data_IF_123298569654
#
_entry.id   IF_123298569654
#
_cell.length_a   1.000
_cell.length_b   1.000
_cell.length_c   1.000
_cell.angle_alpha   90.00
_cell.angle_beta   90.00
_cell.angle_gamma   90.00
#
_symmetry.space_group_name_H-M   'P 1'
#
loop_
_entity.id
_entity.type
_entity.pdbx_description
1 polymer ?
#
# COMPACT_ATOMS: atom_id res chain seq x y z
N UNK A 1 14.30 50.90 -51.73
CA UNK A 1 12.67 51.58 -50.95
C UNK A 1 12.41 50.30 -50.72
N UNK A 2 11.95 50.08 -49.43
CA UNK A 2 11.46 48.95 -48.77
C UNK A 2 12.83 48.12 -48.27
N UNK A 3 13.09 47.99 -47.29
CA UNK A 3 11.95 48.67 -45.68
C UNK A 3 11.55 46.88 -45.36
N UNK A 4 11.75 46.94 -43.56
CA UNK A 4 11.74 45.76 -42.50
C UNK A 4 13.07 44.60 -42.82
N UNK A 5 12.98 44.13 -41.53
CA UNK A 5 12.65 44.14 -40.06
C UNK A 5 13.87 43.83 -38.86
N UNK A 6 14.19 44.31 -38.07
CA UNK A 6 14.97 43.11 -36.78
C UNK A 6 15.05 44.31 -35.91
N UNK A 7 13.86 43.63 -34.81
CA UNK A 7 13.94 44.17 -33.67
C UNK A 7 14.72 44.46 -32.66
N UNK A 8 14.60 46.24 -32.21
CA UNK A 8 15.60 45.88 -30.98
C UNK A 8 14.30 45.48 -30.30
N UNK A 9 15.04 45.11 -28.99
CA UNK A 9 15.14 44.93 -27.75
C UNK A 9 15.27 45.48 -26.71
N UNK A 10 15.04 46.94 -26.46
CA UNK A 10 14.92 47.69 -25.25
C UNK A 10 14.38 47.21 -23.93
N UNK A 11 14.86 46.82 -22.74
CA UNK A 11 14.60 47.03 -21.48
C UNK A 11 14.63 47.84 -20.76
N UNK A 12 13.90 49.25 -20.45
CA UNK A 12 13.87 49.70 -19.11
C UNK A 12 14.24 49.88 -18.37
N UNK A 13 15.56 50.78 -17.14
CA UNK A 13 15.06 50.22 -15.94
C UNK A 13 13.91 51.21 -15.22
N UNK A 14 12.65 51.06 -15.33
CA UNK A 14 11.30 51.63 -14.48
C UNK A 14 11.05 50.89 -13.24
N UNK A 15 11.47 51.17 -12.52
CA UNK A 15 10.60 51.46 -11.20
C UNK A 15 9.41 50.32 -10.94
N UNK A 16 10.17 49.35 -10.51
CA UNK A 16 9.27 48.31 -10.24
C UNK A 16 9.86 47.73 -8.77
N UNK A 17 8.85 48.00 -7.88
CA UNK A 17 9.19 47.26 -6.55
C UNK A 17 9.36 45.59 -6.70
N UNK A 18 10.58 44.81 -6.15
CA UNK A 18 10.89 44.15 -6.59
C UNK A 18 10.59 43.32 -5.37
N UNK A 19 9.52 42.93 -5.28
CA UNK A 19 9.49 42.02 -3.95
C UNK A 19 9.61 40.05 -4.45
N UNK A 20 9.60 40.05 -6.07
CA UNK A 20 9.20 38.53 -6.21
C UNK A 20 10.08 38.25 -7.57
N UNK A 21 11.51 38.47 -7.87
CA UNK A 21 11.58 38.18 -9.73
C UNK A 21 12.94 37.46 -9.30
N UNK A 22 13.50 36.22 -9.78
CA UNK A 22 14.42 35.53 -9.93
C UNK A 22 14.53 35.45 -11.44
N UNK A 23 14.45 36.55 -11.79
CA UNK A 23 14.96 36.18 -13.56
C UNK A 23 16.57 37.04 -13.75
N UNK A 24 16.79 36.00 -14.91
CA UNK A 24 18.41 36.27 -15.31
C UNK A 24 18.49 37.61 -16.11
N UNK A 25 18.97 38.89 -15.39
CA UNK A 25 19.09 40.07 -16.20
C UNK A 25 20.43 40.05 -16.98
N UNK A 26 19.96 40.70 -18.46
CA UNK A 26 21.02 40.45 -18.97
C UNK A 26 21.54 41.99 -19.14
N UNK A 27 22.83 42.61 -18.39
CA UNK A 27 23.03 43.76 -18.76
C UNK A 27 24.20 44.06 -19.66
N UNK A 28 24.12 45.15 -20.81
CA UNK A 28 24.85 45.28 -21.81
C UNK A 28 26.02 46.49 -20.87
N UNK A 29 26.97 46.84 -20.69
CA UNK A 29 28.26 47.93 -20.40
C UNK A 29 29.04 48.38 -21.60
N UNK A 30 28.64 49.61 -22.24
CA UNK A 30 29.15 50.05 -23.21
C UNK A 30 30.09 51.60 -22.79
N UNK A 31 31.11 50.90 -22.70
CA UNK A 31 32.64 52.12 -22.36
C UNK A 31 32.69 53.05 -23.45
N UNK A 32 32.48 54.24 -23.13
CA UNK A 32 32.35 55.84 -23.99
C UNK A 32 33.94 55.95 -23.68
N UNK A 33 35.00 55.66 -24.60
CA UNK A 33 36.10 56.93 -24.41
C UNK A 33 36.12 57.12 -25.95
N UNK A 34 35.96 58.58 -26.71
CA UNK A 34 36.06 58.82 -27.92
C UNK A 34 38.01 58.98 -28.16
N UNK A 35 37.85 58.38 -29.22
CA UNK A 35 38.69 58.63 -30.67
C UNK A 35 39.23 57.41 -32.11
N UNK A 36 39.24 57.68 -33.13
CA UNK A 36 39.20 57.00 -33.98
C UNK A 36 40.49 55.83 -33.77
N UNK A 37 40.11 54.56 -33.51
CA UNK A 37 40.44 53.41 -33.65
C UNK A 37 39.38 52.57 -34.09
N UNK A 38 39.33 51.79 -34.99
CA UNK A 38 37.95 51.12 -35.75
C UNK A 38 37.78 49.74 -34.04
N UNK A 39 37.38 50.45 -33.89
CA UNK A 39 37.02 49.68 -32.45
C UNK A 39 35.65 48.90 -32.81
N UNK A 40 35.95 47.35 -32.74
CA UNK A 40 34.97 46.34 -32.60
C UNK A 40 34.38 46.34 -31.60
N UNK A 41 33.08 46.63 -31.92
CA UNK A 41 32.91 46.66 -30.20
C UNK A 41 32.16 45.24 -29.76
N UNK A 42 32.86 44.56 -29.18
CA UNK A 42 32.61 43.37 -28.22
C UNK A 42 32.24 43.78 -27.05
N UNK A 43 30.79 43.68 -27.60
CA UNK A 43 29.86 43.81 -26.31
C UNK A 43 29.70 42.50 -25.64
N UNK A 44 30.05 42.74 -23.76
CA UNK A 44 30.21 41.74 -23.48
C UNK A 44 28.87 41.43 -22.03
N UNK A 45 28.17 40.38 -22.93
CA UNK A 45 27.09 39.83 -21.90
C UNK A 45 27.45 39.32 -20.47
N UNK A 46 26.52 40.06 -19.38
CA UNK A 46 27.09 39.30 -18.09
C UNK A 46 25.53 38.63 -17.78
N UNK A 47 25.24 37.67 -17.00
CA UNK A 47 24.21 37.26 -16.54
C UNK A 47 24.43 37.47 -14.47
N UNK A 48 23.28 38.37 -14.24
CA UNK A 48 23.28 38.99 -12.93
C UNK A 48 22.31 38.12 -12.00
N UNK A 49 22.73 37.23 -10.84
CA UNK A 49 21.57 36.79 -10.02
C UNK A 49 21.88 36.39 -8.79
N UNK A 50 21.19 36.45 -7.59
CA UNK A 50 21.46 36.58 -6.40
C UNK A 50 20.87 34.57 -5.61
N UNK A 51 21.94 34.00 -5.10
CA UNK A 51 21.28 32.81 -4.24
C UNK A 51 20.78 32.74 -3.36
N UNK A 52 20.18 33.90 -2.50
CA UNK A 52 18.88 34.10 -1.68
C UNK A 52 18.46 35.63 -1.37
N UNK A 53 17.47 36.03 -0.56
CA UNK A 53 17.25 37.48 -0.84
C UNK A 53 18.15 37.68 0.02
N UNK A 54 18.56 37.48 0.80
CA UNK A 54 20.06 38.18 1.46
C UNK A 54 21.44 37.95 1.25
N UNK A 55 21.49 36.89 -0.02
CA UNK A 55 23.01 36.91 -0.88
C UNK A 55 22.82 38.37 -1.48
N UNK A 56 24.58 38.29 -1.68
CA UNK A 56 24.98 39.59 -2.49
C UNK A 56 24.29 39.21 -4.01
N UNK A 57 24.72 39.99 -5.10
CA UNK A 57 24.66 39.55 -6.26
C UNK A 57 25.95 38.99 -6.88
N UNK A 58 25.93 37.76 -7.47
CA UNK A 58 26.52 37.07 -8.15
C UNK A 58 26.37 37.86 -9.74
N UNK A 59 27.65 37.96 -10.28
CA UNK A 59 27.77 38.25 -11.91
C UNK A 59 28.85 37.14 -12.73
N UNK A 60 28.43 36.67 -13.44
CA UNK A 60 28.63 35.79 -14.68
C UNK A 60 29.10 36.30 -15.89
N UNK A 61 29.66 35.97 -16.36
CA UNK A 61 29.94 36.38 -17.83
C UNK A 61 29.55 35.24 -19.10
N UNK A 62 28.66 35.78 -19.67
CA UNK A 62 27.33 34.92 -20.63
C UNK A 62 28.40 34.58 -21.86
N UNK A 63 28.70 35.60 -22.63
CA UNK A 63 29.79 35.28 -23.73
C UNK A 63 29.90 37.15 -24.25
N UNK A 64 30.22 37.30 -25.45
CA UNK A 64 30.76 38.08 -26.13
C UNK A 64 29.89 38.06 -27.36
N UNK A 65 29.40 39.17 -27.56
CA UNK A 65 28.57 39.76 -29.02
C UNK A 65 29.33 40.29 -30.13
N UNK A 66 29.40 39.89 -31.45
CA UNK A 66 29.85 40.71 -32.20
C UNK A 66 28.83 40.80 -33.47
N UNK A 67 28.79 41.41 -34.24
CA UNK A 67 28.39 42.18 -35.99
C UNK A 67 28.57 40.33 -36.58
N UNK A 68 29.64 39.70 -36.71
CA UNK A 68 30.52 39.32 -37.58
C UNK A 68 29.80 37.90 -37.43
N UNK A 69 30.14 37.48 -36.01
CA UNK A 69 29.59 35.97 -35.60
C UNK A 69 28.88 35.84 -34.81
N UNK A 70 27.38 37.08 -34.28
CA UNK A 70 26.58 36.83 -33.30
C UNK A 70 27.04 36.44 -31.71
N UNK A 71 26.26 35.65 -30.89
CA UNK A 71 26.35 35.59 -29.87
C UNK A 71 27.12 34.50 -29.74
N UNK A 72 28.51 34.70 -28.85
CA UNK A 72 29.31 33.45 -28.99
C UNK A 72 29.22 33.78 -27.26
N UNK A 73 28.81 32.04 -26.65
CA UNK A 73 28.34 31.98 -25.24
C UNK A 73 30.02 30.84 -25.23
N UNK A 74 30.24 31.23 -23.85
CA UNK A 74 31.23 30.97 -22.97
C UNK A 74 31.02 29.62 -23.02
N UNK A 75 32.13 28.42 -22.47
CA UNK A 75 31.83 27.08 -22.98
C UNK A 75 31.37 26.39 -22.03
N UNK A 76 31.42 27.00 -20.36
CA UNK A 76 30.43 27.07 -18.71
C UNK A 76 29.41 26.88 -19.37
N UNK A 77 28.74 28.05 -20.42
CA UNK A 77 26.94 27.94 -20.65
C UNK A 77 26.42 26.72 -21.71
N UNK A 78 27.41 25.55 -21.91
CA UNK A 78 27.33 24.62 -22.77
C UNK A 78 26.23 23.57 -21.37
N UNK A 79 26.48 23.60 -20.08
CA UNK A 79 26.06 22.88 -19.23
C UNK A 79 24.43 23.81 -18.45
N UNK A 80 24.05 22.96 -18.04
CA UNK A 80 22.20 23.53 -17.45
C UNK A 80 22.70 24.07 -16.11
N UNK A 81 22.20 25.47 -16.07
CA UNK A 81 22.25 26.39 -15.10
C UNK A 81 22.29 25.67 -13.93
N UNK A 82 21.38 24.82 -13.26
CA UNK A 82 21.74 24.40 -12.20
C UNK A 82 22.75 23.49 -11.67
N UNK A 83 23.06 22.78 -12.39
CA UNK A 83 24.61 22.06 -12.61
C UNK A 83 25.65 22.96 -12.55
N UNK A 84 25.42 23.86 -12.67
CA UNK A 84 26.69 25.12 -12.86
C UNK A 84 26.73 25.80 -11.75
N UNK A 85 25.29 26.10 -11.12
CA UNK A 85 24.75 27.12 -10.14
C UNK A 85 24.88 25.92 -8.76
N UNK A 86 25.21 24.67 -8.75
CA UNK A 86 25.04 23.67 -7.57
C UNK A 86 26.01 24.28 -6.59
N UNK A 87 26.78 24.90 -6.25
CA UNK A 87 27.14 25.48 -5.37
C UNK A 87 26.37 26.60 -4.45
N UNK A 88 26.27 26.54 -3.09
CA UNK A 88 25.29 27.38 -2.49
C UNK A 88 26.04 28.43 -1.66
N UNK A 89 27.43 28.07 -1.79
CA UNK A 89 28.76 28.82 -1.23
C UNK A 89 28.37 29.15 0.80
N UNK A 90 27.99 27.83 1.13
CA UNK A 90 27.36 28.19 2.18
C UNK A 90 26.03 28.81 3.53
N UNK A 91 25.47 29.27 1.86
CA UNK A 91 24.13 30.04 2.47
C UNK A 91 23.28 29.29 2.89
N UNK A 92 22.77 29.54 4.03
CA UNK A 92 22.00 28.73 5.08
C UNK A 92 20.41 28.66 4.39
N UNK A 93 20.48 27.10 4.32
CA UNK A 93 19.18 26.79 3.97
C UNK A 93 18.44 26.15 4.99
N UNK A 94 16.83 26.37 5.26
CA UNK A 94 16.31 26.39 6.47
C UNK A 94 15.49 25.08 6.33
N UNK A 95 15.37 24.09 7.14
CA UNK A 95 14.72 22.66 6.87
C UNK A 95 14.11 22.48 7.93
N UNK A 96 12.78 22.26 7.48
CA UNK A 96 11.22 21.87 8.61
C UNK A 96 11.46 20.56 8.43
N UNK A 97 11.71 19.52 9.91
CA UNK A 97 11.07 18.42 10.38
C UNK A 97 9.84 18.23 11.14
N UNK A 98 9.10 16.88 10.96
CA UNK A 98 7.98 16.80 11.88
C UNK A 98 8.55 16.18 12.82
N UNK A 99 8.22 16.33 14.16
CA UNK A 99 8.64 15.35 15.53
C UNK A 99 7.43 14.83 16.22
N UNK A 100 7.09 13.93 16.22
CA UNK A 100 5.76 13.52 17.44
C UNK A 100 6.06 13.41 18.96
N UNK A 101 7.50 12.83 19.07
CA UNK A 101 7.92 12.54 20.51
C UNK A 101 9.12 13.73 20.90
N UNK A 102 9.16 14.43 21.43
CA UNK A 102 9.78 15.77 22.13
C UNK A 102 11.65 15.04 22.02
N UNK A 103 11.99 13.35 22.27
CA UNK A 103 12.77 12.63 22.65
C UNK A 103 13.48 12.46 21.00
N UNK A 104 12.85 12.42 20.45
CA UNK A 104 12.98 12.09 18.97
C UNK A 104 14.72 12.87 18.34
N UNK A 105 14.28 14.50 18.67
CA UNK A 105 15.57 15.09 18.47
C UNK A 105 16.44 14.93 18.58
N UNK A 106 17.37 13.97 20.03
CA UNK A 106 18.40 13.67 20.42
C UNK A 106 18.55 12.07 19.80
N UNK A 107 17.83 11.36 18.85
CA UNK A 107 17.67 10.09 18.30
C UNK A 107 17.66 10.07 16.74
N UNK A 108 18.20 11.05 16.42
CA UNK A 108 17.68 11.40 14.68
C UNK A 108 18.82 10.27 13.93
N UNK A 109 19.95 9.91 14.38
CA UNK A 109 20.73 9.12 13.34
C UNK A 109 21.48 7.69 14.58
N UNK A 110 20.84 8.12 15.80
CA UNK A 110 22.00 6.36 16.28
C UNK A 110 21.33 5.39 16.08
N UNK A 111 19.90 5.14 15.71
CA UNK A 111 19.00 3.60 15.71
C UNK A 111 18.20 3.71 17.22
N UNK A 112 18.38 4.66 18.16
CA UNK A 112 17.30 4.02 19.37
C UNK A 112 16.19 4.95 19.14
N UNK A 113 15.14 4.43 19.29
CA UNK A 113 13.62 4.36 19.34
C UNK A 113 12.89 4.48 18.08
N UNK A 114 13.60 3.86 16.88
CA UNK A 114 13.62 3.67 15.46
C UNK A 114 12.12 3.26 14.79
N UNK A 115 11.24 3.23 15.71
CA UNK A 115 9.81 2.79 15.57
C UNK A 115 8.87 3.95 15.59
N UNK A 116 9.67 5.34 16.55
CA UNK A 116 8.96 6.74 16.27
C UNK A 116 9.95 7.36 15.19
N UNK A 117 8.75 7.95 14.97
CA UNK A 117 9.72 9.60 14.30
C UNK A 117 10.34 8.66 12.85
N UNK A 118 9.64 7.58 12.27
CA UNK A 118 10.36 6.60 10.96
C UNK A 118 10.85 7.16 9.75
N UNK A 119 9.57 8.03 9.26
CA UNK A 119 9.56 8.74 7.98
C UNK A 119 10.69 9.76 8.29
N UNK A 120 10.79 10.64 9.65
CA UNK A 120 11.32 12.07 9.76
C UNK A 120 12.97 11.23 9.88
N UNK A 121 12.98 10.19 10.45
CA UNK A 121 14.89 9.71 10.69
C UNK A 121 14.89 8.94 9.85
N UNK A 122 14.22 8.63 8.54
CA UNK A 122 15.04 7.89 7.46
C UNK A 122 15.53 9.27 6.35
N UNK A 123 14.89 9.99 6.93
CA UNK A 123 14.63 11.16 5.73
C UNK A 123 16.29 12.34 5.93
N UNK A 124 16.24 12.36 7.47
CA UNK A 124 16.96 13.18 8.23
C UNK A 124 18.47 13.08 7.26
N UNK A 125 19.08 12.11 7.32
CA UNK A 125 20.08 11.72 6.67
C UNK A 125 20.40 11.95 5.17
N UNK A 126 19.48 11.71 4.52
CA UNK A 126 19.57 12.22 2.93
C UNK A 126 18.80 13.54 2.97
N UNK A 127 18.75 14.42 3.68
CA UNK A 127 18.71 15.53 3.32
C UNK A 127 19.49 16.34 3.53
N UNK A 128 20.36 15.94 4.51
CA UNK A 128 21.93 16.43 4.90
C UNK A 128 22.51 15.99 3.59
N UNK A 129 22.72 14.87 3.22
CA UNK A 129 23.54 14.74 2.00
C UNK A 129 23.07 15.75 1.35
N UNK A 130 22.09 16.24 0.43
CA UNK A 130 21.69 16.78 -0.45
C UNK A 130 22.18 18.15 -0.16
N UNK A 131 21.93 18.88 1.04
CA UNK A 131 22.83 20.17 1.32
C UNK A 131 23.66 19.68 1.40
N UNK A 132 24.71 18.85 1.68
CA UNK A 132 26.09 18.86 1.49
C UNK A 132 26.68 18.68 0.33
N UNK A 133 26.27 18.16 -0.56
CA UNK A 133 25.62 18.18 -2.44
C UNK A 133 26.02 19.68 -2.77
N UNK A 134 25.25 20.42 -2.11
CA UNK A 134 25.01 21.59 -2.55
C UNK A 134 25.79 22.41 -2.22
N UNK A 135 26.90 21.98 -1.08
CA UNK A 135 27.53 22.84 -0.22
C UNK A 135 26.74 23.90 0.29
N UNK A 136 25.96 24.04 0.94
CA UNK A 136 24.96 24.77 2.04
C UNK A 136 25.16 24.76 3.40
N UNK A 137 24.46 25.82 4.16
CA UNK A 137 24.72 25.26 5.46
C UNK A 137 23.30 25.13 5.90
N UNK A 138 23.47 24.69 7.21
CA UNK A 138 22.19 23.74 7.32
C UNK A 138 21.44 24.50 8.45
N UNK A 139 20.46 24.68 8.88
CA UNK A 139 19.25 25.08 9.74
C UNK A 139 17.97 24.22 9.69
N UNK A 140 17.78 23.90 11.24
CA UNK A 140 16.85 22.35 11.34
C UNK A 140 15.60 23.11 12.36
N UNK A 141 14.37 23.20 11.80
CA UNK A 141 13.24 23.80 12.76
C UNK A 141 12.49 22.18 13.05
N UNK A 142 11.88 22.06 13.63
CA UNK A 142 10.81 21.12 14.16
C UNK A 142 9.76 21.53 14.69
N UNK A 143 8.60 20.59 14.04
CA UNK A 143 7.38 20.97 14.31
C UNK A 143 6.64 19.37 14.81
N UNK A 144 5.44 19.74 15.53
CA UNK A 144 5.18 18.09 15.60
C UNK A 144 3.66 17.55 14.79
N UNK A 145 3.64 18.46 13.58
CA UNK A 145 2.50 18.08 12.72
C UNK A 145 3.06 18.70 11.04
N UNK A 146 2.61 17.31 10.07
CA UNK A 146 2.82 18.01 8.91
C UNK A 146 2.31 18.97 8.40
N UNK A 147 0.90 19.92 9.00
CA UNK A 147 0.34 20.82 8.34
C UNK A 147 -1.42 20.63 8.29
N UNK A 148 -2.39 21.31 8.99
CA UNK A 148 -3.41 21.26 8.21
C UNK A 148 -4.19 22.45 8.12
N UNK A 149 -5.06 22.50 7.62
CA UNK A 149 -5.70 23.69 7.29
C UNK A 149 -6.19 24.02 8.36
N UNK A 150 -6.20 24.82 9.24
CA UNK A 150 -7.59 25.63 9.96
C UNK A 150 -8.05 26.92 10.10
N UNK A 151 -8.96 27.09 9.41
CA UNK A 151 -9.74 27.96 8.53
C UNK A 151 -9.16 28.49 7.57
N UNK A 152 -8.12 30.01 7.32
CA UNK A 152 -7.71 30.35 6.18
C UNK A 152 -5.79 30.08 6.56
N UNK A 153 -5.64 29.86 7.21
CA UNK A 153 -4.40 29.37 7.77
C UNK A 153 -3.44 28.11 7.71
N UNK A 154 -2.39 27.49 7.24
CA UNK A 154 -1.80 26.50 7.77
C UNK A 154 -0.77 26.44 9.01
N UNK A 155 -1.13 25.32 9.55
CA UNK A 155 0.05 25.31 10.99
C UNK A 155 1.25 24.52 10.40
N UNK A 156 1.48 23.40 11.23
CA UNK A 156 2.71 23.01 11.25
C UNK A 156 3.84 22.98 9.75
N UNK A 157 4.54 22.12 9.53
CA UNK A 157 5.27 22.17 8.62
C UNK A 157 4.86 22.63 7.04
N UNK A 158 3.54 22.09 7.06
CA UNK A 158 3.23 23.11 5.83
C UNK A 158 2.97 24.24 5.77
N UNK A 159 3.00 25.12 7.23
CA UNK A 159 2.93 26.58 7.60
C UNK A 159 3.51 26.94 7.46
N UNK A 160 5.26 26.64 8.07
CA UNK A 160 6.24 27.30 7.61
C UNK A 160 6.57 27.54 5.60
N UNK A 161 6.34 26.55 5.54
CA UNK A 161 6.37 26.37 3.91
C UNK A 161 5.83 27.93 3.06
N UNK A 162 4.64 27.67 3.55
CA UNK A 162 3.48 28.77 3.03
C UNK A 162 3.66 30.19 3.90
N UNK A 163 4.66 30.64 4.71
CA UNK A 163 4.92 31.91 5.37
C UNK A 163 6.57 31.59 4.63
N UNK A 164 7.10 30.92 4.05
CA UNK A 164 8.37 30.99 3.01
C UNK A 164 9.35 31.40 4.50
N UNK A 165 9.04 30.82 5.71
CA UNK A 165 10.22 30.51 7.07
C UNK A 165 11.43 29.81 6.88
N UNK A 166 10.52 28.36 6.39
CA UNK A 166 11.52 27.27 5.74
C UNK A 166 11.88 27.17 3.90
N UNK A 167 12.46 26.63 3.62
CA UNK A 167 13.05 26.49 2.29
C UNK A 167 12.38 25.25 1.78
N UNK A 168 12.39 24.15 2.78
CA UNK A 168 12.48 22.64 2.09
C UNK A 168 11.28 22.14 3.76
N UNK A 169 10.37 20.93 3.10
CA UNK A 169 9.94 20.58 4.53
C UNK A 169 10.86 18.99 3.95
N UNK A 170 12.20 18.24 5.54
CA UNK A 170 12.38 17.54 5.33
C UNK A 170 11.60 16.13 5.80
N UNK A 171 10.53 15.94 6.07
CA UNK A 171 9.94 14.99 6.28
C UNK A 171 8.62 15.05 5.11
N UNK A 172 8.60 13.69 4.25
CA UNK A 172 8.02 13.34 3.42
C UNK A 172 6.07 13.49 4.01
N UNK A 173 5.52 14.25 2.74
CA UNK A 173 4.12 14.41 3.56
C UNK A 173 2.98 13.85 2.15
N UNK A 174 1.67 13.26 2.47
CA UNK A 174 1.10 13.11 1.91
C UNK A 174 0.63 13.99 0.70
N UNK A 175 0.58 13.37 -0.54
CA UNK A 175 0.52 14.53 -1.49
C UNK A 175 -1.62 14.74 -1.67
N UNK A 176 -1.78 16.24 -1.94
CA UNK A 176 -3.55 16.24 -1.39
C UNK A 176 -3.40 17.57 -2.12
N UNK A 177 -4.42 18.04 -2.70
CA UNK A 177 -5.09 18.71 -3.77
C UNK A 177 -5.31 19.66 -3.22
N UNK A 178 -5.19 20.29 -1.43
CA UNK A 178 -5.26 21.84 -0.77
C UNK A 178 -3.76 21.69 -0.87
N UNK A 179 -2.59 20.74 -0.50
CA UNK A 179 -1.30 21.28 -0.21
C UNK A 179 -1.10 21.22 -1.53
N UNK A 180 -1.16 20.51 -2.53
CA UNK A 180 -0.49 21.22 -3.79
C UNK A 180 -0.83 23.09 -4.61
N UNK A 181 -1.76 23.33 -3.94
CA UNK A 181 -1.93 24.48 -4.35
C UNK A 181 -1.22 25.85 -3.64
N UNK A 182 -0.40 24.99 -2.79
CA UNK A 182 0.35 26.14 -1.32
C UNK A 182 1.84 25.92 -1.43
N UNK A 183 2.01 24.45 -1.79
CA UNK A 183 3.43 24.28 -1.82
C UNK A 183 3.71 23.32 -3.06
N UNK A 184 4.95 22.87 -3.07
CA UNK A 184 5.70 21.85 -4.34
C UNK A 184 6.12 20.54 -4.06
N UNK A 185 5.95 19.88 -4.90
CA UNK A 185 6.56 18.62 -4.15
C UNK A 185 8.11 18.19 -5.39
N UNK A 186 8.94 17.58 -5.04
CA UNK A 186 9.87 17.21 -5.97
C UNK A 186 10.33 15.81 -6.04
N UNK A 187 10.36 14.88 -4.90
CA UNK A 187 10.41 13.39 -5.00
C UNK A 187 9.85 12.75 -3.85
N UNK A 188 10.04 11.48 -4.02
CA UNK A 188 9.79 10.43 -2.86
C UNK A 188 10.78 9.61 -2.80
N UNK A 189 11.43 9.90 -1.52
CA UNK A 189 12.35 9.14 -1.38
C UNK A 189 12.49 7.67 -0.38
N UNK A 190 11.25 7.58 0.00
CA UNK A 190 11.10 6.74 0.80
C UNK A 190 9.74 6.19 0.83
N UNK A 191 9.29 4.52 -0.18
CA UNK A 191 8.04 4.34 -0.22
C UNK A 191 7.35 3.88 1.27
N UNK A 192 6.46 4.61 1.49
CA UNK A 192 5.91 4.87 3.02
C UNK A 192 4.14 4.14 2.61
N UNK A 193 3.98 3.39 3.11
CA UNK A 193 2.25 2.76 2.74
C UNK A 193 1.65 2.40 4.19
N UNK A 194 0.37 2.81 4.57
CA UNK A 194 -0.18 2.11 5.47
C UNK A 194 -1.60 1.86 5.04
N UNK A 195 -1.68 0.75 5.39
CA UNK A 195 -2.87 -0.13 5.38
C UNK A 195 -3.71 -1.00 6.49
N UNK A 196 -4.48 -1.64 6.18
CA UNK A 196 -5.18 -2.79 6.84
C UNK A 196 -4.87 -3.60 6.82
N UNK A 197 -4.05 -4.44 7.90
CA UNK A 197 -3.22 -5.56 7.64
C UNK A 197 -3.92 -6.75 9.04
N UNK A 198 -4.33 -7.80 8.21
CA UNK A 198 -4.86 -8.49 9.22
C UNK A 198 -4.32 -9.95 8.58
N UNK A 199 -4.74 -11.12 9.74
CA UNK A 199 -4.75 -12.64 9.49
C UNK A 199 -5.97 -13.06 8.64
N UNK A 200 -6.07 -13.48 7.74
CA UNK A 200 -7.22 -14.52 6.63
C UNK A 200 -7.98 -14.99 7.82
N UNK A 201 -8.86 -15.02 8.37
CA UNK A 201 -9.88 -15.76 8.75
C UNK A 201 -9.84 -17.49 8.00
N UNK A 202 -9.71 -18.39 8.48
CA UNK A 202 -10.36 -19.70 8.15
C UNK A 202 -11.49 -20.10 7.90
N UNK A 203 -11.14 -21.12 7.06
CA UNK A 203 -12.12 -21.13 5.80
C UNK A 203 -13.52 -21.52 6.58
N UNK A 204 -13.97 -22.32 7.91
CA UNK A 204 -14.34 -22.51 8.86
C UNK A 204 -15.17 -21.62 9.52
N UNK A 205 -15.05 -20.49 9.17
CA UNK A 205 -15.45 -19.35 9.96
C UNK A 205 -16.60 -18.83 9.11
N UNK A 206 -16.82 -18.95 7.51
CA UNK A 206 -17.74 -18.48 6.71
C UNK A 206 -17.86 -19.41 6.12
N UNK A 207 -17.73 -20.63 5.88
CA UNK A 207 -18.35 -21.91 5.37
C UNK A 207 -19.01 -22.77 5.92
N UNK A 208 -19.78 -23.72 5.58
CA UNK A 208 -19.87 -25.20 6.00
C UNK A 208 -19.48 -25.91 5.28
N UNK A 209 -18.31 -26.19 6.24
CA UNK A 209 -17.18 -27.20 5.86
C UNK A 209 -17.22 -28.55 5.07
N UNK A 210 -18.48 -29.08 6.20
CA UNK A 210 -19.22 -30.51 6.15
C UNK A 210 -19.64 -30.48 4.50
N UNK A 211 -20.12 -29.54 3.79
CA UNK A 211 -20.67 -29.48 2.64
C UNK A 211 -19.84 -29.44 1.66
N UNK A 212 -18.88 -27.97 1.75
CA UNK A 212 -18.02 -27.57 0.78
C UNK A 212 -17.32 -29.05 0.28
N UNK A 213 -16.78 -29.98 0.83
CA UNK A 213 -15.77 -31.32 1.03
C UNK A 213 -16.40 -31.51 -0.36
N UNK A 214 -17.35 -31.45 -1.39
CA UNK A 214 -17.32 -32.21 -2.66
C UNK A 214 -18.50 -31.26 -3.43
N UNK A 215 -18.09 -31.09 -4.28
CA UNK A 215 -18.99 -30.58 -5.14
C UNK A 215 -20.42 -30.55 -5.29
N UNK A 216 -21.17 -29.74 -5.72
CA UNK A 216 -22.93 -30.25 -5.95
C UNK A 216 -23.11 -31.34 -6.63
N UNK A 217 -22.23 -31.43 -7.55
CA UNK A 217 -22.42 -33.00 -8.80
C UNK A 217 -21.69 -33.85 -8.02
N UNK A 218 -20.75 -34.04 -7.24
CA UNK A 218 -20.52 -34.71 -6.68
C UNK A 218 -21.54 -35.55 -5.86
N UNK A 219 -22.13 -34.98 -5.25
CA UNK A 219 -23.32 -34.99 -3.92
C UNK A 219 -24.35 -35.46 -4.82
N UNK A 220 -25.09 -35.33 -6.18
CA UNK A 220 -26.20 -36.12 -6.87
C UNK A 220 -25.26 -36.89 -7.35
N UNK A 221 -24.24 -37.27 -8.08
CA UNK A 221 -23.68 -38.69 -8.27
C UNK A 221 -23.66 -39.53 -6.93
N UNK A 222 -23.03 -39.35 -5.67
CA UNK A 222 -22.75 -40.21 -4.66
C UNK A 222 -24.25 -40.46 -4.34
N UNK A 223 -25.66 -39.90 -4.45
CA UNK A 223 -27.00 -40.21 -4.02
C UNK A 223 -27.27 -40.99 -5.45
N UNK A 224 -27.08 -40.46 -6.26
CA UNK A 224 -27.44 -41.94 -7.28
C UNK A 224 -26.76 -42.79 -7.71
N UNK A 225 -25.40 -43.08 -7.48
CA UNK A 225 -24.64 -44.29 -7.64
C UNK A 225 -25.39 -45.34 -6.11
N UNK A 226 -25.81 -44.72 -5.02
CA UNK A 226 -26.12 -45.70 -3.95
C UNK A 226 -28.17 -45.84 -4.56
N UNK A 227 -28.58 -44.78 -5.05
CA UNK A 227 -30.09 -45.21 -5.65
C UNK A 227 -29.59 -46.68 -6.60
N UNK A 228 -28.89 -46.07 -7.36
CA UNK A 228 -28.63 -47.50 -8.42
C UNK A 228 -28.22 -48.81 -7.82
N UNK A 229 -27.44 -48.78 -7.00
CA UNK A 229 -26.71 -50.10 -5.86
C UNK A 229 -28.10 -50.73 -5.33
N UNK A 230 -28.14 -49.54 -5.15
CA UNK A 230 -29.98 -50.25 -4.19
C UNK A 230 -31.21 -50.72 -4.64
N UNK A 231 -31.31 -50.83 -5.86
CA UNK A 231 -31.95 -51.24 -7.07
C UNK A 231 -31.61 -52.42 -7.36
N UNK A 232 -30.15 -52.24 -7.43
CA UNK A 232 -29.39 -53.81 -7.82
C UNK A 232 -29.32 -54.81 -6.90
N UNK A 233 -28.84 -54.65 -5.50
CA UNK A 233 -29.00 -55.55 -4.78
C UNK A 233 -30.59 -55.76 -4.04
N UNK A 234 -31.26 -54.71 -4.33
CA UNK A 234 -32.90 -55.48 -4.28
C UNK A 234 -33.26 -56.34 -4.60
N UNK A 235 -33.32 -56.07 -6.62
CA UNK A 235 -33.28 -57.34 -7.45
C UNK A 235 -32.57 -58.24 -7.83
N UNK A 236 -31.48 -58.53 -6.90
CA UNK A 236 -30.58 -59.86 -6.76
C UNK A 236 -30.73 -60.69 -4.98
N UNK A 237 -30.97 -59.61 -4.36
CA UNK A 237 -32.06 -60.15 -3.31
C UNK A 237 -33.43 -61.17 -3.08
N UNK A 238 -34.10 -60.22 -4.51
CA UNK A 238 -35.27 -60.82 -4.59
C UNK A 238 -35.27 -62.08 -5.51
N UNK A 239 -34.40 -62.47 -6.52
CA UNK A 239 -33.79 -63.23 -6.97
C UNK A 239 -33.01 -64.54 -6.57
N UNK A 240 -31.67 -64.46 -5.31
CA UNK A 240 -31.40 -65.64 -4.71
C UNK A 240 -33.07 -65.92 -3.89
N UNK A 241 -33.96 -65.14 -2.87
CA UNK A 241 -34.85 -65.89 -1.85
C UNK A 241 -35.36 -66.35 -3.16
N UNK A 242 -35.75 -65.87 -4.48
CA UNK A 242 -36.51 -66.78 -5.53
C UNK A 242 -36.10 -68.39 -5.77
N UNK A 243 -34.56 -68.53 -5.93
CA UNK A 243 -33.80 -69.18 -6.41
C UNK A 243 -33.70 -70.29 -4.79
N UNK A 244 -33.32 -69.82 -3.88
CA UNK A 244 -33.49 -70.29 -2.88
C UNK A 244 -34.86 -71.69 -2.28
N UNK A 245 -35.80 -70.52 -2.39
CA UNK A 245 -37.03 -71.06 -2.16
C UNK A 245 -37.15 -72.20 -3.14
N UNK A 246 -36.62 -72.15 -4.48
CA UNK A 246 -37.47 -73.57 -5.39
C UNK A 246 -36.25 -74.32 -5.27
N UNK A 247 -34.94 -74.69 -4.63
CA UNK A 247 -34.20 -75.06 -4.31
C UNK A 247 -33.91 -76.08 -3.20
N UNK A 248 -34.40 -75.67 -2.15
CA UNK A 248 -34.35 -75.83 -0.48
C UNK A 248 -35.84 -76.03 0.16
N UNK A 249 -36.30 -76.97 0.19
CA UNK A 249 -37.58 -77.24 1.40
C UNK A 249 -37.20 -77.09 2.81
N UNK A 250 -36.41 -76.83 2.99
CA UNK A 250 -35.57 -76.95 4.45
C UNK A 250 -34.85 -75.96 5.06
N UNK A 251 -35.78 -75.36 6.29
CA UNK A 251 -34.55 -74.11 7.05
C UNK A 251 -33.97 -73.36 6.22
N UNK A 252 -34.49 -72.05 6.01
CA UNK A 252 -33.86 -70.64 5.97
C UNK A 252 -32.40 -70.32 6.85
N UNK A 253 -31.92 -70.20 6.60
CA UNK A 253 -30.74 -69.67 7.24
C UNK A 253 -30.52 -68.50 7.88
N UNK A 254 -30.47 -68.23 9.24
CA UNK A 254 -31.37 -66.71 9.55
C UNK A 254 -30.00 -65.68 9.39
N UNK A 255 -28.76 -66.02 8.81
CA UNK A 255 -27.94 -65.23 8.13
C UNK A 255 -28.17 -64.77 7.08
N UNK A 256 -29.27 -65.28 6.15
CA UNK A 256 -29.37 -65.01 4.47
C UNK A 256 -30.30 -63.74 4.82
N UNK A 257 -29.39 -62.49 3.39
CA UNK A 257 -30.22 -60.97 3.59
C UNK A 257 -31.74 -61.89 2.93
N UNK A 258 -32.47 -61.21 3.78
CA UNK A 258 -34.46 -61.23 2.95
C UNK A 258 -34.52 -60.19 2.15
N UNK A 259 -35.58 -60.49 1.12
CA UNK A 259 -35.63 -59.56 0.23
C UNK A 259 -36.52 -58.21 0.83
N UNK A 260 -36.42 -57.42 1.12
CA UNK A 260 -37.28 -57.01 2.50
C UNK A 260 -36.50 -55.37 2.29
N UNK A 261 -37.28 -54.25 1.97
CA UNK A 261 -36.94 -53.08 1.60
C UNK A 261 -35.98 -52.78 2.66
N UNK A 262 -36.28 -52.64 3.88
CA UNK A 262 -36.11 -52.50 5.35
C UNK A 262 -34.75 -52.76 5.40
N UNK A 263 -34.27 -54.16 5.15
CA UNK A 263 -33.13 -54.62 5.43
C UNK A 263 -31.85 -54.49 4.20
N UNK A 264 -32.18 -54.42 3.63
CA UNK A 264 -30.98 -53.98 2.20
C UNK A 264 -31.28 -52.62 2.68
N UNK A 265 -32.07 -51.31 3.39
CA UNK A 265 -31.70 -50.28 2.95
C UNK A 265 -30.55 -49.82 4.19
N UNK A 266 -30.47 -51.22 5.68
CA UNK A 266 -30.29 -51.14 6.61
C UNK A 266 -28.36 -51.60 6.19
N UNK A 267 -28.69 -52.33 5.37
CA UNK A 267 -27.70 -52.85 5.14
C UNK A 267 -26.52 -52.08 4.21
N UNK A 268 -27.16 -51.20 3.61
CA UNK A 268 -26.56 -50.20 2.46
C UNK A 268 -26.12 -48.82 3.56
N UNK A 269 -27.27 -48.81 4.89
CA UNK A 269 -26.34 -47.68 5.94
C UNK A 269 -25.69 -47.96 6.58
N UNK A 270 -25.57 -49.53 6.65
CA UNK A 270 -23.99 -50.05 7.23
C UNK A 270 -22.84 -49.93 7.00
N UNK A 271 -23.51 -50.33 5.50
CA UNK A 271 -21.94 -50.38 4.51
C UNK A 271 -21.21 -48.65 3.94
N UNK A 272 -22.49 -47.91 4.26
CA UNK A 272 -22.16 -46.48 4.00
C UNK A 272 -21.38 -45.27 5.53
N UNK A 273 -21.82 -46.17 6.85
CA UNK A 273 -21.04 -45.97 7.81
C UNK A 273 -19.78 -47.17 8.10
N UNK A 274 -19.37 -47.58 7.03
CA UNK A 274 -18.19 -48.53 7.38
C UNK A 274 -18.63 -49.86 8.22
N UNK A 275 -19.58 -50.13 8.45
CA UNK A 275 -19.63 -51.13 9.38
C UNK A 275 -20.57 -52.48 8.95
N UNK A 276 -19.60 -53.64 9.27
CA UNK A 276 -20.59 -54.82 8.69
C UNK A 276 -21.82 -55.24 9.40
N UNK A 277 -22.66 -55.81 8.77
CA UNK A 277 -24.20 -56.73 8.93
C UNK A 277 -23.85 -58.21 9.19
N UNK A 278 -24.45 -58.44 10.09
CA UNK A 278 -24.72 -60.09 9.95
C UNK A 278 -26.13 -60.46 9.24
N UNK A 279 -25.86 -59.89 7.95
CA UNK A 279 -26.74 -60.84 6.91
C UNK A 279 -25.99 -60.68 5.75
N UNK A 280 -25.74 -61.59 4.80
CA UNK A 280 -24.73 -61.89 3.40
C UNK A 280 -25.77 -62.22 2.58
N UNK A 281 -25.34 -61.88 1.50
CA UNK A 281 -25.83 -62.62 0.58
C UNK A 281 -24.88 -63.78 0.12
N UNK A 282 -25.39 -65.00 -0.22
CA UNK A 282 -24.97 -66.02 -0.29
C UNK A 282 -24.21 -66.37 -2.14
N UNK A 283 -25.10 -66.06 -2.92
CA UNK A 283 -24.73 -65.64 -4.00
C UNK A 283 -23.49 -65.29 -5.14
N UNK A 284 -22.90 -65.67 -5.96
CA UNK A 284 -21.22 -65.38 -6.73
C UNK A 284 -22.14 -63.39 -7.32
N UNK A 285 -22.90 -63.55 -7.55
CA UNK A 285 -23.41 -62.18 -8.34
C UNK A 285 -23.93 -61.00 -7.13
N UNK A 286 -24.41 -61.51 -5.98
CA UNK A 286 -24.60 -60.93 -5.02
C UNK A 286 -23.30 -60.38 -4.28
N UNK A 287 -22.55 -61.01 -3.86
CA UNK A 287 -21.15 -60.90 -3.47
C UNK A 287 -20.06 -59.82 -4.43
N UNK A 288 -20.23 -59.87 -5.85
CA UNK A 288 -19.29 -58.92 -6.64
C UNK A 288 -20.03 -58.07 -6.43
N UNK A 289 -21.60 -57.52 -6.32
CA UNK A 289 -22.30 -56.12 -5.87
C UNK A 289 -21.81 -55.31 -4.83
N UNK A 290 -22.29 -56.62 -3.93
CA UNK A 290 -21.40 -56.04 -2.08
C UNK A 290 -19.96 -55.63 -2.38
N UNK A 291 -18.71 -56.05 -3.48
CA UNK A 291 -17.76 -55.54 -3.28
C UNK A 291 -18.17 -54.88 -3.47
N UNK A 292 -18.52 -54.12 -5.22
CA UNK A 292 -18.88 -53.00 -5.78
C UNK A 292 -19.34 -51.86 -4.71
N UNK A 293 -20.12 -52.44 -4.00
CA UNK A 293 -20.75 -51.35 -2.79
C UNK A 293 -19.57 -50.65 -1.72
N UNK A 294 -18.99 -51.69 -1.19
CA UNK A 294 -18.07 -51.77 -0.32
C UNK A 294 -16.86 -50.39 -1.10
N UNK A 295 -16.09 -51.16 -1.73
CA UNK A 295 -15.52 -50.63 -2.76
C UNK A 295 -15.85 -49.20 -3.36
N UNK A 296 -16.58 -48.97 -3.59
CA UNK A 296 -17.02 -47.41 -3.91
C UNK A 296 -17.54 -46.37 -3.00
N UNK A 297 -18.01 -47.05 -1.84
CA UNK A 297 -17.99 -46.53 -0.53
C UNK A 297 -16.80 -45.84 0.46
N UNK A 298 -15.73 -47.05 0.08
CA UNK A 298 -14.36 -46.75 0.72
C UNK A 298 -14.10 -45.52 -0.04
N UNK A 299 -14.13 -45.67 -1.28
CA UNK A 299 -13.14 -44.18 -2.21
C UNK A 299 -14.21 -42.95 -1.82
N UNK A 300 -15.47 -42.90 -1.79
CA UNK A 300 -16.25 -41.81 -1.07
C UNK A 300 -15.66 -41.72 -0.03
N UNK A 301 -15.40 -42.16 0.79
CA UNK A 301 -15.29 -42.29 2.18
C UNK A 301 -13.69 -41.28 2.60
N UNK A 302 -12.92 -42.36 1.73
CA UNK A 302 -11.35 -41.87 2.09
C UNK A 302 -11.28 -40.61 1.56
N UNK A 303 -11.86 -40.53 0.32
CA UNK A 303 -11.53 -38.74 -0.77
C UNK A 303 -12.18 -37.77 -0.02
N UNK A 304 -13.54 -38.04 0.86
CA UNK A 304 -14.34 -36.89 1.79
C UNK A 304 -13.48 -36.65 2.78
N UNK A 305 -13.18 -37.61 3.67
CA UNK A 305 -11.99 -37.43 4.30
C UNK A 305 -10.67 -36.63 4.06
N UNK A 306 -10.24 -37.24 3.02
CA UNK A 306 -8.66 -36.05 2.91
C UNK A 306 -9.19 -34.79 2.59
N UNK A 307 -10.60 -34.35 1.77
CA UNK A 307 -10.71 -33.31 1.57
C UNK A 307 -10.71 -32.20 2.59
N UNK A 308 -11.54 -33.19 3.35
CA UNK A 308 -12.46 -32.23 4.61
C UNK A 308 -10.86 -31.74 5.26
N UNK A 309 -9.66 -32.37 5.91
CA UNK A 309 -8.63 -32.34 6.78
C UNK A 309 -7.52 -31.11 5.84
N UNK A 310 -7.83 -31.02 4.01
CA UNK A 310 -7.17 -30.31 3.70
C UNK A 310 -7.88 -29.00 3.78
N UNK A 311 -9.25 -29.22 3.71
CA UNK A 311 -10.15 -27.73 3.58
C UNK A 311 -9.96 -26.93 5.28
N UNK A 312 -9.78 -27.47 6.23
CA UNK A 312 -9.61 -27.29 7.55
C UNK A 312 -8.50 -26.41 7.81
N UNK A 313 -7.17 -26.95 6.98
CA UNK A 313 -6.06 -26.41 6.92
C UNK A 313 -5.90 -24.87 6.10
N UNK A 314 -6.76 -25.14 4.86
CA UNK A 314 -6.89 -23.71 3.96
C UNK A 314 -7.75 -22.41 4.80
N UNK A 315 -6.93 -21.20 4.15
CA UNK A 315 -7.45 -19.61 4.97
C UNK A 315 -8.62 -19.55 3.62
N UNK A 316 -9.62 -18.65 3.98
CA UNK A 316 -10.33 -18.28 3.03
C UNK A 316 -9.90 -17.29 2.26
N UNK A 317 -10.56 -16.99 0.50
CA UNK A 317 -9.73 -15.58 0.03
C UNK A 317 -11.16 -14.97 0.16
N UNK A 318 -11.85 -14.98 0.64
CA UNK A 318 -13.61 -14.10 0.50
C UNK A 318 -12.89 -12.33 0.66
N UNK A 319 -11.86 -11.99 1.43
CA UNK A 319 -11.64 -10.45 1.99
C UNK A 319 -10.63 -10.62 1.06
N UNK A 320 -11.17 -9.47 -0.02
CA UNK A 320 -9.98 -8.84 -1.13
C UNK A 320 -10.34 -7.18 -1.12
N UNK A 321 -11.06 -7.12 -0.88
CA UNK A 321 -11.52 -5.24 -1.45
C UNK A 321 -12.05 -4.59 0.12
N UNK A 322 -11.57 -3.50 -0.10
CA UNK A 322 -12.13 -2.69 1.14
C UNK A 322 -13.47 -2.62 1.40
N UNK A 323 -14.71 -3.16 0.49
CA UNK A 323 -16.48 -3.29 0.57
C UNK A 323 -16.32 -4.66 1.40
N UNK A 324 -15.19 -5.75 0.63
CA UNK A 324 -15.24 -7.23 1.69
C UNK A 324 -15.21 -6.97 3.37
N UNK A 325 -13.95 -5.95 3.21
CA UNK A 325 -13.64 -5.97 4.95
C UNK A 325 -14.88 -4.99 5.41
N UNK A 326 -15.49 -4.15 5.14
CA UNK A 326 -16.49 -3.49 5.60
C UNK A 326 -17.37 -4.26 5.86
N UNK A 327 -17.98 -5.48 5.16
CA UNK A 327 -19.00 -6.34 5.73
C UNK A 327 -18.41 -7.16 5.89
N UNK A 328 -17.11 -7.62 6.62
CA UNK A 328 -16.67 -8.93 7.46
C UNK A 328 -17.16 -8.56 8.67
N UNK A 329 -16.87 -9.43 9.07
CA UNK A 329 -16.77 -9.94 10.87
C UNK A 329 -15.26 -9.62 11.23
N UNK A 330 -14.83 -8.59 11.04
CA UNK A 330 -13.51 -8.27 11.56
C UNK A 330 -13.68 -7.42 12.32
N UNK A 331 -12.81 -7.50 13.79
CA UNK A 331 -12.70 -6.02 14.37
C UNK A 331 -12.06 -5.36 14.09
N UNK A 332 -12.02 -3.99 14.09
CA UNK A 332 -10.84 -3.06 13.52
C UNK A 332 -9.81 -2.15 14.71
N UNK A 333 -9.65 -2.01 14.31
CA UNK A 333 -8.49 -0.67 15.29
C UNK A 333 -7.29 -0.05 14.26
N UNK A 334 -7.27 0.77 14.32
CA UNK A 334 -6.27 2.20 13.58
C UNK A 334 -4.94 2.67 14.43
N UNK A 335 -3.83 2.12 14.24
CA UNK A 335 -2.38 2.93 15.05
C UNK A 335 -2.78 4.87 15.38
N UNK A 336 -3.01 4.90 16.07
CA UNK A 336 -2.50 6.07 17.16
C UNK A 336 -1.56 7.29 16.71
N UNK A 337 -2.24 7.66 15.00
CA UNK A 337 -0.90 8.81 14.88
C UNK A 337 -1.72 10.23 14.37
N UNK A 338 -1.15 11.31 14.82
CA UNK A 338 -1.81 12.58 14.31
C UNK A 338 -2.23 12.64 12.65
N UNK A 339 -1.92 11.79 11.59
CA UNK A 339 -2.16 11.54 10.44
C UNK A 339 -3.91 10.60 10.25
N UNK A 340 -3.42 9.79 10.86
CA UNK A 340 -4.40 8.62 11.01
C UNK A 340 -5.62 9.22 11.29
N UNK A 341 -5.40 10.23 12.55
CA UNK A 341 -6.78 10.83 12.85
C UNK A 341 -7.20 11.50 11.80
N UNK A 342 -6.92 12.96 11.53
CA UNK A 342 -7.08 13.60 10.57
C UNK A 342 -7.55 12.77 9.00
N UNK A 343 -7.00 11.91 8.79
CA UNK A 343 -7.28 11.26 7.21
C UNK A 343 -8.49 10.51 7.28
N UNK A 344 -8.48 9.53 8.48
CA UNK A 344 -9.60 9.03 8.52
C UNK A 344 -10.84 9.84 8.80
N UNK A 345 -10.96 10.78 9.68
CA UNK A 345 -12.04 11.82 9.90
C UNK A 345 -12.83 12.72 8.53
N UNK A 346 -11.85 12.81 7.56
CA UNK A 346 -12.20 13.93 6.82
C UNK A 346 -12.60 12.77 5.50
N UNK A 347 -12.66 11.90 5.69
CA UNK A 347 -12.87 10.82 4.67
C UNK A 347 -14.41 11.30 3.71
N UNK A 348 -13.92 10.95 3.12
CA UNK A 348 -16.20 11.41 1.93
C UNK A 348 -16.50 10.09 1.32
N UNK A 349 -15.86 9.23 0.36
CA UNK A 349 -16.20 8.32 -0.05
C UNK A 349 -16.87 7.39 0.99
N UNK A 350 -17.75 6.44 0.07
CA UNK A 350 -18.68 6.10 1.03
C UNK A 350 -18.48 4.75 1.85
N UNK A 351 -17.73 4.39 1.60
CA UNK A 351 -17.05 2.78 2.01
C UNK A 351 -15.78 3.15 2.79
N UNK A 352 -15.16 3.85 2.57
CA UNK A 352 -14.43 4.31 3.45
C UNK A 352 -15.05 5.13 4.45
N UNK A 353 -16.23 6.29 4.70
CA UNK A 353 -16.30 6.80 5.79
C UNK A 353 -17.24 5.78 6.24
N UNK A 354 -18.43 4.47 5.86
CA UNK A 354 -18.59 3.61 6.19
C UNK A 354 -17.64 2.86 7.42
N UNK A 355 -16.50 2.47 7.02
CA UNK A 355 -15.34 1.64 7.82
C UNK A 355 -15.35 2.82 8.94
N UNK A 356 -14.97 4.29 8.78
CA UNK A 356 -14.80 5.22 9.85
C UNK A 356 -16.12 5.39 10.98
N UNK A 357 -17.25 5.25 10.59
CA UNK A 357 -18.37 5.65 11.73
C UNK A 357 -18.99 4.37 12.35
N UNK A 358 -18.52 2.92 10.76
CA UNK A 358 -19.45 2.12 11.78
C UNK A 358 -18.08 0.90 12.28
N UNK A 359 -17.22 0.73 12.00
CA UNK A 359 -16.07 -0.26 12.61
C UNK A 359 -14.91 0.50 13.29
N UNK A 360 -14.53 1.97 13.55
CA UNK A 360 -13.62 2.67 14.25
C UNK A 360 -14.05 3.66 15.02
N UNK A 361 -15.11 4.46 14.82
CA UNK A 361 -15.83 5.19 15.90
C UNK A 361 -17.25 4.85 16.06
N UNK A 362 -17.50 3.77 16.61
CA UNK A 362 -19.15 3.71 16.28
C UNK A 362 -20.24 4.66 17.17
N UNK A 363 -20.91 4.82 16.69
CA UNK A 363 -21.81 5.89 17.68
C UNK A 363 -21.81 5.32 18.97
N UNK A 364 -21.47 6.09 20.13
CA UNK A 364 -21.98 5.95 21.25
C UNK A 364 -20.76 4.94 22.08
N UNK A 365 -19.74 4.17 21.21
CA UNK A 365 -18.48 3.23 21.28
C UNK A 365 -17.38 4.12 21.69
N UNK A 366 -16.17 3.51 22.33
CA UNK A 366 -15.20 4.07 22.34
C UNK A 366 -14.29 3.81 20.87
N UNK A 367 -13.48 4.97 20.82
CA UNK A 367 -12.67 4.78 19.46
C UNK A 367 -11.56 3.69 19.45
N UNK A 368 -11.85 3.20 18.00
CA UNK A 368 -10.62 2.32 18.04
C UNK A 368 -9.31 2.65 17.42
N UNK A 369 -8.43 3.64 18.06
CA UNK A 369 -6.98 4.47 18.26
C UNK A 369 -6.58 3.61 18.84
N UNK A 370 -5.45 3.18 18.71
CA UNK A 370 -4.39 2.08 19.87
C UNK A 370 -3.02 2.51 19.27
N UNK A 371 -2.31 1.75 19.89
CA UNK A 371 -0.75 1.77 20.06
C UNK A 371 -0.01 0.28 19.46
N UNK A 372 1.05 0.85 18.19
CA UNK A 372 1.35 -0.11 17.58
C UNK A 372 1.53 -1.50 18.06
N UNK A 373 1.78 -1.62 19.49
CA UNK A 373 2.08 -2.71 20.02
C UNK A 373 0.67 -3.56 20.70
N UNK A 374 -0.35 -3.27 20.88
CA UNK A 374 -1.50 -3.56 21.46
C UNK A 374 -1.98 -3.97 19.57
N UNK A 375 -2.47 -3.12 18.89
CA UNK A 375 -2.86 -3.20 17.53
C UNK A 375 -2.83 -4.67 16.84
N UNK A 376 -1.04 -4.56 16.95
CA UNK A 376 -0.05 -5.95 16.74
C UNK A 376 -0.69 -7.34 17.46
N UNK A 377 -0.47 -7.29 18.53
CA UNK A 377 -0.82 -8.08 19.67
C UNK A 377 -2.77 -8.49 19.31
N UNK A 378 -3.76 -8.08 19.13
CA UNK A 378 -4.94 -8.30 18.69
C UNK A 378 -4.60 -8.83 16.93
N UNK A 379 -3.35 -8.11 16.37
CA UNK A 379 -3.94 -9.00 15.24
C UNK A 379 -3.58 -10.05 15.21
N UNK A 380 -2.44 -10.79 15.85
CA UNK A 380 -1.68 -12.15 16.17
C UNK A 380 -2.73 -12.52 16.76
N UNK A 381 -3.96 -12.66 17.54
CA UNK A 381 -4.87 -13.32 17.78
C UNK A 381 -5.86 -13.68 17.14
N UNK A 382 -6.04 -12.96 16.39
CA UNK A 382 -6.79 -13.42 14.96
C UNK A 382 -8.02 -12.45 15.09
N UNK A 383 -9.18 -12.23 13.34
CA UNK A 383 -10.22 -12.29 13.74
C UNK A 383 -9.98 -10.67 13.84
N UNK A 384 -9.34 -9.81 13.59
CA UNK A 384 -8.71 -8.33 13.74
C UNK A 384 -7.95 -8.03 12.46
N UNK A 385 -8.60 -6.45 12.35
CA UNK A 385 -7.97 -5.82 11.09
C UNK A 385 -7.07 -4.94 11.51
N UNK A 386 -6.10 -4.40 11.60
CA UNK A 386 -4.97 -2.99 11.86
C UNK A 386 -4.27 -2.19 11.15
N UNK A 387 -5.19 -1.08 11.16
CA UNK A 387 -4.41 0.00 10.15
C UNK A 387 -3.06 0.41 11.00
N UNK A 388 -2.03 0.48 10.22
CA UNK A 388 -1.04 0.37 10.75
C UNK A 388 -0.05 0.84 9.16
N UNK A 389 1.23 1.91 9.44
CA UNK A 389 2.49 2.18 8.76
C UNK A 389 3.16 0.56 8.52
N UNK A 390 3.08 0.43 7.19
CA UNK A 390 3.48 -1.55 7.15
C UNK A 390 4.94 -1.25 7.49
N UNK A 391 5.99 -0.28 6.98
CA UNK A 391 7.49 -0.07 7.34
C UNK A 391 7.58 -0.85 9.11
N UNK A 392 7.67 0.43 9.92
CA UNK A 392 6.65 0.06 10.93
C UNK A 392 6.09 -1.13 11.62
N UNK A 393 5.28 -1.18 11.49
CA UNK A 393 4.37 -2.14 11.49
C UNK A 393 4.83 -4.14 11.74
N UNK A 394 5.19 -4.23 10.19
CA UNK A 394 5.99 -5.20 10.11
C UNK A 394 7.26 -5.68 11.06
N UNK A 395 8.04 -4.70 11.84
CA UNK A 395 9.19 -4.79 12.59
C UNK A 395 8.65 -5.67 13.93
N UNK A 396 6.93 -4.87 14.26
CA UNK A 396 6.81 -5.49 15.21
C UNK A 396 6.19 -7.02 15.01
N UNK A 397 5.06 -7.07 13.83
CA UNK A 397 5.28 -8.58 13.36
C UNK A 397 6.18 -9.18 13.54
N UNK A 398 7.05 -8.99 13.47
CA UNK A 398 8.70 -9.91 13.25
C UNK A 398 8.66 -10.29 14.44
N UNK A 399 8.54 -9.42 15.54
CA UNK A 399 8.77 -9.21 17.27
C UNK A 399 7.78 -10.52 17.72
N UNK A 400 6.72 -10.29 17.53
CA UNK A 400 5.36 -11.07 18.06
C UNK A 400 5.09 -12.01 17.41
N UNK A 401 4.64 -12.56 15.97
CA UNK A 401 4.22 -13.17 15.15
C UNK A 401 5.59 -14.71 14.93
N UNK A 402 5.20 -15.99 14.94
CA UNK A 402 5.47 -16.87 14.22
C UNK A 402 5.88 -17.05 12.84
N UNK A 403 6.60 -17.90 11.98
CA UNK A 403 6.91 -17.63 11.23
C UNK A 403 5.69 -18.14 9.82
N UNK A 404 5.17 -19.13 10.72
CA UNK A 404 3.79 -19.69 9.68
C UNK A 404 2.27 -18.59 10.09
N UNK A 405 2.42 -17.68 10.93
CA UNK A 405 1.33 -17.29 11.35
C UNK A 405 1.72 -15.66 10.34
N UNK A 406 3.06 -14.87 9.43
CA UNK A 406 3.36 -14.09 8.84
C UNK A 406 2.90 -14.28 7.59
N UNK A 407 2.78 -16.00 7.06
CA UNK A 407 2.28 -16.16 6.01
C UNK A 407 1.16 -15.75 5.32
N UNK A 408 0.28 -16.31 6.55
CA UNK A 408 -1.48 -15.66 6.86
C UNK A 408 -1.91 -14.14 6.64
N UNK A 409 -0.83 -13.10 6.33
CA UNK A 409 -1.23 -11.74 6.84
C UNK A 409 -1.57 -11.61 5.32
N UNK A 410 -2.82 -10.53 5.14
CA UNK A 410 -3.19 -9.62 3.80
C UNK A 410 -3.20 -8.14 4.58
N UNK A 411 -3.43 -7.68 3.15
CA UNK A 411 -2.98 -6.31 3.11
C UNK A 411 -4.09 -5.55 2.57
N UNK A 412 -4.99 -4.69 2.74
CA UNK A 412 -6.13 -3.72 2.03
C UNK A 412 -5.77 -2.40 2.24
N UNK A 413 -4.97 -1.49 1.13
CA UNK A 413 -5.18 -0.38 1.34
C UNK A 413 -6.49 0.45 1.86
N UNK A 414 -6.48 1.58 3.05
CA UNK A 414 -7.28 2.14 3.30
C UNK A 414 -6.60 4.02 2.26
N UNK A 415 -5.89 4.22 3.00
CA UNK A 415 -5.42 5.65 1.97
C UNK A 415 -5.16 5.83 0.58
N UNK A 416 -6.68 6.45 -0.26
CA UNK A 416 -5.75 6.78 -1.35
C UNK A 416 -4.63 7.73 -1.79
N UNK A 417 -3.76 7.53 -1.04
CA UNK A 417 -2.33 8.66 -1.15
C UNK A 417 -1.79 7.65 -1.95
N UNK A 418 -0.74 8.46 -2.64
CA UNK A 418 0.65 8.12 -3.25
C UNK A 418 1.46 7.80 -2.38
N UNK A 419 2.41 7.46 -2.29
CA UNK A 419 3.55 7.37 -1.03
C UNK A 419 4.06 8.91 -0.90
N UNK A 420 4.46 9.48 0.15
CA UNK A 420 4.53 10.52 0.89
C UNK A 420 5.97 11.01 0.04
N UNK A 421 5.64 12.48 -0.49
CA UNK A 421 6.85 13.66 -1.44
C UNK A 421 7.40 14.17 -0.43
N UNK A 422 8.72 14.84 -0.50
CA UNK A 422 9.27 15.84 0.06
C UNK A 422 8.78 16.94 -0.56
N UNK A 423 8.13 17.81 0.55
CA UNK A 423 7.45 19.37 -0.07
C UNK A 423 8.71 20.23 -0.07
N UNK A 424 8.55 21.66 -0.82
CA UNK A 424 9.59 22.73 -0.74
C UNK A 424 9.07 24.34 -0.76
N UNK A 425 8.85 24.93 -0.50
CA UNK A 425 8.38 26.48 -0.83
C UNK A 425 7.73 26.33 -2.24
N UNK A 426 6.87 27.11 -2.39
CA UNK A 426 6.16 27.14 -3.54
C UNK A 426 6.96 28.24 -4.25
N UNK A 427 7.43 28.21 -6.00
CA UNK A 427 8.31 29.16 -6.46
C UNK A 427 9.04 29.10 -5.50
N UNK A 428 9.77 28.15 -5.04
CA UNK A 428 11.40 28.39 -4.65
C UNK A 428 12.38 28.42 -5.75
N UNK A 429 13.62 29.15 -5.95
CA UNK A 429 14.82 29.54 -6.50
C UNK A 429 15.59 28.05 -6.55
N UNK A 430 15.17 27.11 -5.42
CA UNK A 430 16.19 26.02 -4.93
C UNK A 430 15.52 25.17 -6.14
N UNK A 431 14.40 24.76 -6.75
CA UNK A 431 13.59 23.95 -6.77
C UNK A 431 14.17 22.84 -8.05
N UNK A 432 14.93 23.32 -8.49
CA UNK A 432 15.47 22.53 -9.73
C UNK A 432 17.16 21.77 -8.86
N UNK A 433 17.12 22.59 -8.09
CA UNK A 433 18.76 22.43 -6.99
C UNK A 433 18.41 20.92 -6.70
N UNK A 434 17.62 21.38 -6.24
CA UNK A 434 16.66 20.07 -5.16
C UNK A 434 16.23 18.48 -5.57
N UNK A 435 15.72 18.84 -6.95
CA UNK A 435 15.57 18.10 -7.92
C UNK A 435 16.74 17.22 -8.59
N UNK A 436 17.58 17.59 -8.92
CA UNK A 436 18.98 17.33 -9.43
C UNK A 436 19.94 16.75 -8.41
N UNK A 437 19.89 17.12 -7.28
CA UNK A 437 20.57 16.34 -6.19
C UNK A 437 19.73 15.18 -5.31
#
# INVERSE_FOLDING_TARGET
MRGYLLIVVFIIAKKCSAEHLNTDLILDLRNEFGKRYSLVFMDCYKEVYKISKASNWKVERFGDWSANFGLKKNKEWEDVTSLRRKNLGLNTINMCFVLTDNDSVHHLTDGENDHIDTITKVNFPTMNHLLDYLNASKNYIFTDTWGYKNNNSWNGMTGYLVRGEVDIGGSPMFFTSQRMSVVEYISSPTPTRSMFVFRQPKLSYENNLFLLSFHKYLWYGSVSLLAILFIALFFITFWEWKKIRLENSMSVDSTVLRPNVSDIAILIFAATCQQGSHTELKGSLGRIVLLLLFISLTFLYTSYSANIVALLQSSSSQIRSLDDLLHSRLSFGVHDTVFNRYYFSIETEPIRKAIYETKITPSGGKTRFMTMDEGIKKMQMGLFAFHMETGVGYKFVSKYFQEGEKCGLKEIQYLQVIDPWLAVQKDTPYMELFKIG
#
